data_IF_554601977011
#
_entry.id   IF_554601977011
#
_cell.length_a   1.000
_cell.length_b   1.000
_cell.length_c   1.000
_cell.angle_alpha   90.00
_cell.angle_beta   90.00
_cell.angle_gamma   90.00
#
_symmetry.space_group_name_H-M   'P 1'
#
loop_
_entity.id
_entity.type
_entity.pdbx_description
1 polymer ?
#
# COMPACT_ATOMS: atom_id res chain seq x y z
N UNK A 1 5.15 -30.21 -4.41
CA UNK A 1 5.60 -31.24 -5.12
C UNK A 1 5.65 -31.10 -6.64
N UNK A 2 4.94 -30.06 -6.83
CA UNK A 2 5.21 -29.73 -8.33
C UNK A 2 3.77 -30.64 -8.80
N UNK A 3 3.24 -31.61 -8.19
CA UNK A 3 2.10 -32.84 -8.54
C UNK A 3 0.76 -32.05 -8.75
N UNK A 4 0.27 -32.95 -9.64
CA UNK A 4 -1.10 -32.23 -10.47
C UNK A 4 -1.77 -32.06 -8.73
N UNK A 5 -2.35 -30.94 -8.38
CA UNK A 5 -3.53 -30.82 -7.85
C UNK A 5 -4.65 -31.52 -7.59
N UNK A 6 -5.68 -32.93 -6.86
CA UNK A 6 -6.22 -33.48 -7.01
C UNK A 6 -7.20 -33.18 -5.40
N UNK A 7 -8.50 -33.02 -5.78
CA UNK A 7 -9.90 -33.48 -4.61
C UNK A 7 -9.41 -34.81 -4.20
N UNK A 8 -9.15 -35.85 -4.75
CA UNK A 8 -8.90 -36.81 -4.38
C UNK A 8 -7.30 -37.12 -3.37
N UNK A 9 -6.39 -36.62 -3.79
CA UNK A 9 -5.07 -36.66 -3.02
C UNK A 9 -5.02 -35.78 -2.19
N UNK A 10 -5.83 -34.83 -1.72
CA UNK A 10 -5.25 -33.84 -1.09
C UNK A 10 -4.61 -32.77 -0.49
N UNK A 11 -3.49 -33.30 -1.94
CA UNK A 11 -2.01 -32.15 -1.93
C UNK A 11 -2.11 -31.16 -2.05
N UNK A 12 -2.98 -30.32 -1.64
CA UNK A 12 -3.23 -28.89 -1.61
C UNK A 12 -3.81 -28.11 -0.61
N UNK A 13 -3.36 -27.08 0.08
CA UNK A 13 -4.02 -26.34 1.28
C UNK A 13 -5.37 -26.27 1.18
N UNK A 14 -6.61 -26.92 2.04
CA UNK A 14 -7.95 -26.19 2.26
C UNK A 14 -7.60 -24.66 1.97
N UNK A 15 -8.44 -24.44 0.44
CA UNK A 15 -8.59 -23.02 0.54
C UNK A 15 -9.03 -21.82 1.70
N UNK A 16 -10.33 -22.88 2.18
CA UNK A 16 -10.89 -21.79 3.33
C UNK A 16 -9.78 -21.67 3.99
N UNK A 17 -9.30 -22.61 4.43
CA UNK A 17 -7.85 -22.76 5.70
C UNK A 17 -7.30 -21.63 5.66
N UNK A 18 -6.81 -21.13 4.33
CA UNK A 18 -5.77 -20.33 3.69
C UNK A 18 -6.41 -18.85 3.83
N UNK A 19 -7.84 -18.96 3.36
CA UNK A 19 -8.53 -17.74 3.85
C UNK A 19 -8.96 -16.92 5.18
N UNK A 20 -9.04 -18.01 5.91
CA UNK A 20 -9.18 -17.39 7.78
C UNK A 20 -8.30 -17.20 8.11
N UNK A 21 -6.57 -17.55 7.55
CA UNK A 21 -5.18 -17.44 8.16
C UNK A 21 -4.90 -15.95 7.49
N UNK A 22 -5.28 -15.77 6.43
CA UNK A 22 -4.39 -15.02 5.90
C UNK A 22 -5.28 -13.61 5.04
N UNK A 23 -6.51 -13.76 4.86
CA UNK A 23 -7.24 -13.07 3.99
C UNK A 23 -7.34 -13.05 2.40
N UNK A 24 -8.76 -12.86 2.18
CA UNK A 24 -8.97 -13.34 0.64
C UNK A 24 -7.67 -12.47 -0.22
N UNK A 25 -7.71 -11.13 0.24
CA UNK A 25 -6.64 -10.26 -0.83
C UNK A 25 -5.74 -10.89 -0.80
N UNK A 26 -4.54 -10.93 0.53
CA UNK A 26 -3.52 -11.53 0.45
C UNK A 26 -3.33 -12.96 -0.98
N UNK A 27 -4.22 -13.79 -0.75
CA UNK A 27 -4.62 -14.88 -2.11
C UNK A 27 -4.73 -14.49 -3.20
N UNK A 28 -5.71 -13.34 -3.59
CA UNK A 28 -5.56 -12.57 -4.95
C UNK A 28 -4.35 -12.21 -5.04
N UNK A 29 -3.93 -11.51 -4.50
CA UNK A 29 -2.72 -10.47 -4.86
C UNK A 29 -1.84 -11.75 -5.08
N UNK A 30 -1.63 -12.63 -4.20
CA UNK A 30 -0.13 -13.81 -4.58
C UNK A 30 -0.03 -14.32 -5.64
N UNK A 31 -1.89 -14.63 -6.20
CA UNK A 31 -1.93 -15.80 -7.52
C UNK A 31 -1.91 -14.43 -8.38
N UNK A 32 -2.05 -13.20 -8.52
CA UNK A 32 -1.91 -12.21 -9.45
C UNK A 32 -0.48 -11.88 -9.68
N UNK A 33 0.66 -11.87 -9.02
CA UNK A 33 2.07 -11.58 -8.92
C UNK A 33 2.47 -13.22 -9.27
N UNK A 34 1.90 -14.38 -9.59
CA UNK A 34 2.47 -15.58 -9.73
C UNK A 34 2.65 -15.31 -11.63
N UNK A 35 3.61 -16.88 -11.65
CA UNK A 35 3.69 -16.88 -13.05
C UNK A 35 2.33 -17.54 -14.06
N UNK A 36 1.44 -17.75 -13.16
CA UNK A 36 0.10 -18.19 -13.64
C UNK A 36 -0.32 -17.46 -14.74
N UNK A 37 -0.36 -16.09 -14.18
CA UNK A 37 -1.01 -14.81 -15.27
C UNK A 37 -0.43 -15.13 -16.64
N UNK A 38 1.03 -15.21 -17.01
CA UNK A 38 1.92 -15.41 -17.96
C UNK A 38 1.65 -16.81 -18.70
N UNK A 39 0.92 -17.68 -18.37
CA UNK A 39 0.15 -19.06 -18.22
C UNK A 39 1.47 -19.99 -17.52
N UNK A 40 2.43 -19.62 -17.03
CA UNK A 40 3.39 -20.74 -16.60
C UNK A 40 3.07 -21.42 -15.44
N UNK A 41 3.29 -22.48 -14.82
CA UNK A 41 3.15 -23.25 -13.70
C UNK A 41 3.37 -22.39 -12.39
N UNK A 42 2.19 -22.45 -11.44
CA UNK A 42 2.52 -22.23 -10.25
C UNK A 42 2.66 -23.29 -9.61
N UNK A 43 3.94 -23.87 -8.66
CA UNK A 43 3.96 -24.06 -7.45
C UNK A 43 3.30 -23.75 -6.39
N UNK A 44 2.17 -23.50 -6.16
CA UNK A 44 1.58 -23.02 -4.79
C UNK A 44 2.14 -23.12 -3.33
N UNK A 45 2.69 -22.29 -2.63
CA UNK A 45 3.02 -22.43 -1.30
C UNK A 45 2.16 -21.39 -0.39
N UNK A 46 1.85 -21.57 0.39
CA UNK A 46 1.36 -21.16 1.86
C UNK A 46 2.27 -19.41 2.13
N UNK A 47 3.31 -19.98 2.25
CA UNK A 47 4.43 -18.95 2.73
C UNK A 47 4.20 -17.70 1.66
N UNK A 48 4.26 -18.25 0.35
CA UNK A 48 4.11 -16.94 -0.32
C UNK A 48 3.17 -15.71 -0.04
N UNK A 49 1.78 -16.57 0.57
CA UNK A 49 0.66 -15.58 0.54
C UNK A 49 0.84 -14.77 2.08
N UNK A 50 1.63 -15.53 2.95
CA UNK A 50 1.87 -14.35 4.18
C UNK A 50 3.25 -13.77 3.58
N UNK A 51 4.37 -13.69 3.10
CA UNK A 51 5.11 -13.07 2.27
C UNK A 51 4.28 -11.44 1.69
N UNK A 52 3.35 -11.66 0.83
CA UNK A 52 2.36 -10.51 0.46
C UNK A 52 1.79 -9.66 1.91
N UNK A 53 1.73 -10.32 2.84
CA UNK A 53 0.56 -9.90 3.97
C UNK A 53 1.96 -9.10 4.61
N UNK A 54 3.24 -9.60 4.82
CA UNK A 54 4.44 -9.03 5.23
C UNK A 54 4.92 -7.74 4.31
N UNK A 55 5.21 -7.71 3.16
CA UNK A 55 5.61 -6.96 2.07
C UNK A 55 5.00 -6.01 1.49
N UNK A 56 3.49 -6.20 1.57
CA UNK A 56 2.50 -4.79 0.94
C UNK A 56 1.60 -4.73 2.19
N UNK A 57 0.34 -5.43 2.63
CA UNK A 57 -0.44 -5.08 3.65
C UNK A 57 0.08 -4.74 4.95
N UNK A 58 0.64 -5.17 5.66
CA UNK A 58 1.55 -4.57 7.03
C UNK A 58 1.82 -3.16 7.04
N UNK A 59 2.94 -3.05 5.88
CA UNK A 59 3.37 -1.72 5.67
C UNK A 59 2.66 -0.67 5.29
N UNK A 60 1.54 -0.75 4.68
CA UNK A 60 0.26 0.16 4.02
C UNK A 60 -0.67 0.56 5.42
N UNK A 61 -0.36 -0.42 5.93
CA UNK A 61 -1.81 -0.54 7.57
C UNK A 61 -1.07 -0.03 8.77
N UNK A 62 0.33 -0.10 8.62
CA UNK A 62 1.27 0.77 9.56
C UNK A 62 1.22 1.87 9.30
N UNK A 63 1.38 2.68 7.91
CA UNK A 63 1.16 3.87 7.24
C UNK A 63 -0.11 4.45 7.30
N UNK A 64 -1.24 3.81 6.91
CA UNK A 64 -2.48 3.94 7.51
C UNK A 64 -2.77 4.54 9.30
N UNK A 65 -2.23 3.65 9.80
CA UNK A 65 -2.63 3.76 11.61
C UNK A 65 -1.83 5.10 11.91
N UNK A 66 -0.41 5.06 11.35
CA UNK A 66 0.84 6.62 11.26
C UNK A 66 -0.03 8.11 11.12
N UNK A 67 -0.91 7.68 10.10
CA UNK A 67 -1.91 8.43 9.86
C UNK A 67 -2.88 8.89 10.74
N UNK A 68 -3.67 8.23 11.04
CA UNK A 68 -4.72 8.17 12.21
C UNK A 68 -4.13 8.65 13.14
N UNK A 69 -3.26 7.89 13.96
CA UNK A 69 -2.59 8.29 15.39
C UNK A 69 -2.57 10.00 15.29
N UNK A 70 -1.59 10.20 14.39
CA UNK A 70 -1.22 11.57 14.38
C UNK A 70 -2.28 12.84 13.97
N UNK A 71 -3.18 11.89 13.19
CA UNK A 71 -4.65 13.63 12.99
C UNK A 71 -5.02 13.47 14.59
N UNK A 72 -5.66 12.79 15.33
CA UNK A 72 -6.06 12.41 16.35
C UNK A 72 -5.29 13.16 17.70
N UNK A 73 -4.00 12.92 17.31
CA UNK A 73 -3.34 13.81 18.17
C UNK A 73 -3.38 15.08 17.78
N UNK A 74 -3.29 15.90 16.58
CA UNK A 74 -3.64 16.84 16.23
C UNK A 74 -4.45 17.31 16.48
N UNK A 75 -5.54 16.86 16.04
CA UNK A 75 -7.26 17.18 17.07
C UNK A 75 -7.57 17.90 18.57
N UNK A 76 -6.42 16.78 18.84
CA UNK A 76 -6.78 17.05 20.58
C UNK A 76 -5.76 17.86 21.07
N UNK A 77 -4.65 18.37 20.51
CA UNK A 77 -3.71 19.41 21.01
C UNK A 77 -4.15 20.37 20.18
N UNK A 78 -4.89 20.56 19.18
CA UNK A 78 -4.75 22.52 18.65
C UNK A 78 -6.74 22.58 18.90
N UNK A 79 -7.32 21.18 19.22
CA UNK A 79 -9.11 22.10 19.25
C UNK A 79 -9.18 21.93 18.10
N UNK A 80 -9.06 21.57 16.55
CA UNK A 80 -9.52 21.83 15.09
C UNK A 80 -9.64 20.55 15.11
N UNK A 81 -10.83 19.81 14.27
CA UNK A 81 -11.12 18.76 13.63
C UNK A 81 -10.00 18.78 12.16
N UNK A 82 -9.04 17.95 11.67
CA UNK A 82 -8.64 17.33 10.56
C UNK A 82 -9.66 17.52 9.63
N UNK A 83 -9.76 17.87 8.53
CA UNK A 83 -10.39 18.06 7.31
C UNK A 83 -9.66 17.92 5.94
N UNK A 84 -9.57 17.07 5.43
CA UNK A 84 -8.94 16.98 3.71
C UNK A 84 -9.16 17.65 3.15
N UNK A 85 -8.70 18.66 2.22
CA UNK A 85 -8.36 19.34 1.26
C UNK A 85 -8.07 19.15 0.01
N UNK A 86 -8.22 18.76 -1.25
CA UNK A 86 -7.84 18.65 -2.24
C UNK A 86 -7.04 19.92 -2.71
N UNK A 87 -7.55 20.85 -2.18
CA UNK A 87 -6.62 22.12 -3.20
C UNK A 87 -5.55 22.78 -2.22
N UNK A 88 -5.08 21.95 -1.62
CA UNK A 88 -4.06 22.41 -0.27
C UNK A 88 -2.99 21.47 -0.82
N UNK A 89 -3.49 20.52 -1.97
CA UNK A 89 -2.16 20.02 -2.43
C UNK A 89 -1.46 20.53 -3.09
N UNK A 90 -0.18 20.00 -3.11
CA UNK A 90 1.22 20.75 -3.96
C UNK A 90 1.57 22.23 -3.81
N UNK A 91 0.71 22.78 -2.57
CA UNK A 91 0.58 23.93 -1.60
C UNK A 91 1.96 23.99 -1.31
N UNK A 92 2.25 22.65 -0.68
CA UNK A 92 3.30 22.62 0.42
C UNK A 92 4.85 23.11 -0.23
N UNK A 93 5.44 23.59 0.15
CA UNK A 93 6.87 24.43 -0.25
C UNK A 93 8.04 23.08 0.10
N UNK A 94 7.37 21.76 0.79
CA UNK A 94 8.54 20.92 1.34
C UNK A 94 8.63 19.90 -0.34
N UNK A 95 9.86 19.41 -0.29
CA UNK A 95 10.50 18.71 -1.51
C UNK A 95 10.48 17.39 -1.27
N UNK A 96 9.74 16.62 -0.02
CA UNK A 96 9.29 15.29 -0.02
C UNK A 96 7.99 15.01 -0.02
N UNK A 97 7.33 16.31 0.05
CA UNK A 97 5.93 16.37 0.08
C UNK A 97 5.43 15.86 -1.96
N UNK A 98 6.11 16.83 -2.69
CA UNK A 98 6.19 17.14 -3.84
C UNK A 98 6.79 15.85 -4.59
N UNK A 99 7.84 15.22 -4.29
CA UNK A 99 8.39 14.63 -4.49
C UNK A 99 7.54 12.95 -4.42
N UNK A 100 6.71 12.57 -3.07
CA UNK A 100 6.02 11.61 -2.77
C UNK A 100 4.32 11.59 -4.02
N UNK A 101 4.01 12.94 -3.99
CA UNK A 101 2.83 12.97 -5.10
C UNK A 101 3.13 13.00 -6.52
N UNK A 102 4.13 13.23 -7.26
CA UNK A 102 4.78 12.85 -8.58
C UNK A 102 4.80 11.22 -8.52
N UNK A 103 5.09 10.66 -7.44
CA UNK A 103 5.54 9.33 -7.59
C UNK A 103 4.33 8.32 -7.40
N UNK A 104 3.18 8.99 -6.65
CA UNK A 104 1.90 8.30 -6.43
C UNK A 104 1.30 8.72 -8.17
N UNK A 105 1.47 10.12 -8.46
CA UNK A 105 0.67 10.11 -9.94
C UNK A 105 1.84 8.99 -10.81
N UNK A 106 2.89 8.93 -11.09
CA UNK A 106 3.88 7.99 -11.88
C UNK A 106 3.47 6.95 -11.58
N UNK A 107 2.70 6.53 -10.28
CA UNK A 107 2.16 4.98 -10.43
C UNK A 107 0.83 4.34 -10.74
N UNK A 108 -0.07 5.82 -10.35
CA UNK A 108 -1.51 5.73 -10.90
C UNK A 108 -1.71 5.59 -12.70
N UNK A 109 -0.82 6.29 -13.19
CA UNK A 109 -0.30 6.34 -14.89
C UNK A 109 0.31 4.83 -15.22
N UNK A 110 1.41 4.18 -14.52
CA UNK A 110 1.44 2.80 -15.04
C UNK A 110 0.21 2.04 -14.53
N UNK A 111 -0.20 1.90 -13.55
CA UNK A 111 -1.13 1.13 -13.48
C UNK A 111 -2.30 1.30 -14.48
N UNK A 112 -2.46 2.45 -14.55
CA UNK A 112 -3.75 2.32 -15.64
C UNK A 112 -3.21 2.25 -17.06
N UNK A 113 -1.87 2.17 -17.69
CA UNK A 113 -1.13 1.38 -18.79
C UNK A 113 -1.15 0.21 -18.79
N UNK A 114 -1.05 -0.85 -17.66
CA UNK A 114 -0.24 -1.85 -17.36
C UNK A 114 -2.15 -2.92 -17.27
N UNK A 115 -3.08 -2.26 -16.79
CA UNK A 115 -4.25 -3.09 -16.26
C UNK A 115 -5.03 -2.96 -18.02
N UNK A 116 -4.96 -1.67 -18.16
CA UNK A 116 -5.70 -1.74 -19.64
C UNK A 116 -4.99 -2.72 -21.26
N UNK A 117 -3.47 -2.69 -20.47
CA UNK A 117 -3.05 -4.07 -21.59
C UNK A 117 -3.14 -5.89 -21.21
N UNK A 118 -3.50 -5.61 -19.63
CA UNK A 118 -3.96 -6.92 -18.78
C UNK A 118 -3.05 -7.59 -17.91
N UNK A 119 -2.12 -6.97 -18.48
CA UNK A 119 -0.15 -7.00 -17.65
C UNK A 119 -0.29 -7.41 -15.96
N UNK A 120 -1.18 -7.79 -15.34
CA UNK A 120 -1.25 -8.28 -13.70
C UNK A 120 -0.06 -8.26 -13.13
N UNK A 121 0.65 -9.34 -13.36
CA UNK A 121 1.99 -9.59 -12.83
C UNK A 121 2.90 -8.67 -12.64
N UNK A 122 2.86 -7.12 -12.84
CA UNK A 122 4.15 -6.47 -13.80
C UNK A 122 3.55 -5.37 -12.40
N UNK A 123 2.07 -5.08 -11.50
CA UNK A 123 1.53 -4.15 -10.80
C UNK A 123 2.07 -5.00 -9.70
N UNK A 124 1.87 -5.92 -8.97
CA UNK A 124 2.29 -6.39 -7.66
C UNK A 124 3.62 -5.64 -7.02
N UNK A 125 5.32 -5.81 -7.87
CA UNK A 125 6.61 -5.69 -7.91
C UNK A 125 6.52 -3.80 -7.85
N UNK A 126 5.91 -2.92 -8.59
CA UNK A 126 5.73 -1.89 -8.51
C UNK A 126 4.86 -1.02 -7.45
N UNK A 127 4.04 -1.82 -6.84
CA UNK A 127 3.71 -1.23 -5.51
C UNK A 127 4.17 -1.65 -4.64
N UNK A 128 5.17 -3.02 -4.73
CA UNK A 128 5.91 -2.99 -3.06
C UNK A 128 7.40 -2.23 -3.44
N UNK A 129 7.42 -1.46 -4.20
CA UNK A 129 8.49 -0.57 -4.29
C UNK A 129 8.40 0.58 -4.08
N UNK A 130 6.48 1.02 -4.33
CA UNK A 130 5.97 2.39 -4.42
C UNK A 130 5.75 1.99 -2.04
N UNK A 131 5.58 1.08 -1.79
CA UNK A 131 5.10 1.10 -0.07
C UNK A 131 6.50 1.47 0.04
N UNK A 132 7.49 0.85 -0.41
CA UNK A 132 8.95 1.03 0.19
C UNK A 132 9.37 2.71 0.57
N UNK A 133 9.14 2.74 -0.88
CA UNK A 133 8.81 4.73 -0.58
C UNK A 133 8.47 5.51 -0.01
N UNK A 134 6.92 5.09 -0.10
CA UNK A 134 6.21 5.71 1.06
C UNK A 134 6.53 5.48 2.77
N UNK A 135 6.84 3.95 2.98
CA UNK A 135 7.34 3.87 4.70
C UNK A 135 8.81 4.26 5.01
N UNK A 136 9.54 3.53 4.13
CA UNK A 136 11.27 3.91 4.31
C UNK A 136 11.91 5.47 3.96
N UNK A 137 11.48 5.96 2.98
CA UNK A 137 11.22 7.05 2.49
C UNK A 137 10.68 8.12 3.21
N UNK A 138 9.50 8.62 2.97
CA UNK A 138 9.07 9.42 2.89
C UNK A 138 8.49 9.68 4.44
N UNK A 139 7.30 8.69 4.82
CA UNK A 139 7.35 8.39 6.47
C UNK A 139 8.09 8.39 7.53
N UNK A 140 9.13 7.80 6.93
CA UNK A 140 10.19 7.62 8.27
C UNK A 140 11.19 9.16 8.25
N UNK A 141 11.34 9.81 7.03
CA UNK A 141 12.07 11.44 7.35
C UNK A 141 11.14 12.16 7.40
N UNK A 142 9.77 12.17 7.42
CA UNK A 142 9.00 13.34 8.05
C UNK A 142 8.39 12.92 8.89
N UNK A 143 8.66 11.62 9.58
CA UNK A 143 8.19 11.34 11.01
C UNK A 143 8.04 12.57 11.64
N UNK A 144 9.20 13.06 12.34
CA UNK A 144 8.88 14.30 13.19
C UNK A 144 8.11 15.39 12.27
N UNK A 145 8.10 16.05 11.42
CA UNK A 145 7.24 16.70 11.21
C UNK A 145 5.59 16.45 10.97
N UNK A 146 5.66 15.50 10.79
CA UNK A 146 3.98 14.74 10.77
C UNK A 146 3.52 15.21 12.44
N UNK A 147 4.41 14.83 13.47
CA UNK A 147 4.41 14.77 14.31
C UNK A 147 4.00 16.14 15.17
N UNK A 148 4.23 17.39 14.53
CA UNK A 148 4.37 18.53 15.25
C UNK A 148 5.28 19.66 15.48
N UNK A 149 6.60 18.40 15.31
CA UNK A 149 8.48 19.05 16.07
C UNK A 149 8.18 20.89 15.23
N UNK A 150 7.84 20.31 13.74
CA UNK A 150 8.10 22.19 12.98
C UNK A 150 7.17 22.64 12.97
N UNK A 151 5.85 22.40 13.73
CA UNK A 151 4.81 24.03 13.89
C UNK A 151 3.44 22.86 13.27
N UNK A 152 2.27 23.50 13.65
CA UNK A 152 0.75 23.14 13.30
C UNK A 152 1.14 22.96 12.03
N UNK A 153 0.80 24.26 11.28
CA UNK A 153 0.67 23.95 9.79
C UNK A 153 1.27 23.18 8.64
N UNK A 154 2.83 23.16 9.46
CA UNK A 154 3.82 22.07 8.52
C UNK A 154 3.41 21.27 8.65
N UNK A 155 2.83 20.75 9.78
CA UNK A 155 2.19 19.19 10.26
C UNK A 155 0.78 18.93 9.71
N UNK A 156 0.01 19.89 9.69
CA UNK A 156 -1.28 19.80 8.80
C UNK A 156 -1.05 19.49 7.36
N UNK A 157 -0.41 19.96 6.31
CA UNK A 157 0.37 20.03 5.40
C UNK A 157 0.65 18.51 4.80
N UNK A 158 1.57 18.38 5.92
CA UNK A 158 2.55 16.94 5.61
C UNK A 158 0.83 15.47 6.08
N UNK A 159 0.28 16.42 6.83
CA UNK A 159 -0.59 15.04 6.87
C UNK A 159 -1.53 15.20 5.72
N UNK A 160 -2.39 16.45 5.41
CA UNK A 160 -2.86 16.25 4.00
C UNK A 160 -2.21 15.70 2.84
N UNK A 161 -0.74 15.78 2.63
CA UNK A 161 -0.04 14.92 1.86
C UNK A 161 0.19 13.67 1.69
N UNK A 162 0.36 13.11 3.42
CA UNK A 162 0.03 11.79 3.47
C UNK A 162 -1.42 10.82 3.22
N UNK A 163 -2.16 11.63 3.63
CA UNK A 163 -4.04 11.24 3.40
C UNK A 163 -3.93 11.28 2.18
N UNK A 164 -3.59 12.32 1.02
CA UNK A 164 -3.54 11.88 -0.21
C UNK A 164 -3.12 11.10 -0.72
N UNK A 165 -2.24 10.78 -0.43
CA UNK A 165 -1.13 8.90 -1.15
C UNK A 165 -2.08 7.79 -0.55
N UNK A 166 -2.32 7.76 0.71
CA UNK A 166 -3.09 6.40 1.08
C UNK A 166 -4.59 6.42 0.58
N UNK A 167 -5.31 7.69 0.42
CA UNK A 167 -6.42 7.99 -0.30
C UNK A 167 -6.20 7.23 -1.65
N UNK A 168 -5.41 7.85 -2.52
CA UNK A 168 -4.91 7.39 -3.99
C UNK A 168 -4.80 5.70 -3.79
N UNK A 169 -4.31 5.15 -3.23
CA UNK A 169 -3.41 4.05 -2.95
C UNK A 169 -4.88 3.23 -3.06
N UNK A 170 -6.05 3.50 -2.00
CA UNK A 170 -6.82 3.51 -1.49
C UNK A 170 -8.06 2.54 -2.70
N UNK A 171 -8.10 4.10 -3.56
CA UNK A 171 -8.70 4.08 -4.82
C UNK A 171 -8.59 3.15 -6.08
N UNK A 172 -6.90 3.17 -5.97
CA UNK A 172 -6.14 2.23 -7.23
C UNK A 172 -6.20 0.67 -6.76
N UNK A 173 -6.11 0.48 -5.81
CA UNK A 173 -6.36 -1.19 -5.55
C UNK A 173 -7.59 -1.36 -5.23
#
# INVERSE_FOLDING_TARGET
DGSKMSKRKKNYPDPMGVIDKYGSDALRLYLINSPVVRADTLKFQEKGVKDIIKDVFLPWLNAYRFLIQNIQQYEKDNGVKFMYDESKLGVSNNIMDRWILSFVQSLVVFFEKEMSAYRLYTVVPRLVTFIDQLTNWYVRSNRKRIKGEFGKEDSYMAMQTLFNVIYTMNRMM
#
